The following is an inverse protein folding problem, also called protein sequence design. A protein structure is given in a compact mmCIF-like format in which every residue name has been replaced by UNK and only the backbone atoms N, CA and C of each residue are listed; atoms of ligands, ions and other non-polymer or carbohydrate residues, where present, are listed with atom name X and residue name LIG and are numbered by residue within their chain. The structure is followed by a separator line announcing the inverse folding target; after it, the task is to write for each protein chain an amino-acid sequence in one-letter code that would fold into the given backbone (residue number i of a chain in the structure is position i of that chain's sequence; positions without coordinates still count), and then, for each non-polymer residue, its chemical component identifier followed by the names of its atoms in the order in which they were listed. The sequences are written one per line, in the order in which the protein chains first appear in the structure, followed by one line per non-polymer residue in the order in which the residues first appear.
data_IF_439821182821
#
_entry.id   IF_439821182821
#
_cell.length_a   1.000
_cell.length_b   1.000
_cell.length_c   1.000
_cell.angle_alpha   90.00
_cell.angle_beta   90.00
_cell.angle_gamma   90.00
#
_symmetry.space_group_name_H-M   'P 1'
#
loop_
_entity.id
_entity.type
_entity.pdbx_description
1 polymer ?
#
# COMPACT_ATOMS: atom_id res chain seq x y z
N UNK A 1 26.38 -44.03 12.05
CA UNK A 1 27.90 -43.53 12.37
C UNK A 1 27.51 -41.95 12.94
N UNK A 2 28.03 -42.22 14.18
CA UNK A 2 27.88 -40.87 15.22
C UNK A 2 29.63 -40.85 14.86
N UNK A 3 29.78 -39.12 14.69
CA UNK A 3 31.00 -38.60 14.66
C UNK A 3 30.95 -37.48 15.65
N UNK A 4 32.27 -37.49 16.05
CA UNK A 4 32.68 -36.69 17.58
C UNK A 4 34.06 -35.94 17.41
N UNK A 5 34.00 -34.36 17.28
CA UNK A 5 35.41 -34.00 16.87
C UNK A 5 36.50 -33.85 18.11
N UNK A 6 37.11 -34.53 17.77
CA UNK A 6 38.46 -34.00 18.68
C UNK A 6 38.93 -32.72 18.98
N UNK A 7 39.05 -32.05 19.70
CA UNK A 7 40.28 -30.86 19.57
C UNK A 7 41.41 -31.03 19.77
N UNK A 8 42.16 -30.91 18.74
CA UNK A 8 43.45 -30.82 18.59
C UNK A 8 43.91 -29.29 18.60
N UNK A 9 44.90 -29.33 19.50
CA UNK A 9 45.76 -27.57 19.65
C UNK A 9 46.32 -27.43 17.94
N UNK A 10 46.49 -28.27 16.99
CA UNK A 10 47.36 -28.26 16.16
C UNK A 10 46.16 -27.53 14.25
N UNK A 11 45.11 -27.25 14.86
CA UNK A 11 44.07 -26.73 13.86
C UNK A 11 43.44 -25.64 14.50
N UNK A 12 43.44 -24.21 13.92
CA UNK A 12 42.60 -23.63 14.46
C UNK A 12 41.16 -23.57 13.63
N UNK A 13 39.92 -24.17 14.42
CA UNK A 13 38.86 -24.06 13.40
C UNK A 13 38.07 -22.77 13.60
N UNK A 14 38.23 -22.21 12.63
CA UNK A 14 37.39 -20.78 12.55
C UNK A 14 36.11 -21.11 12.30
N UNK A 15 35.33 -21.46 13.04
CA UNK A 15 33.91 -22.21 12.80
C UNK A 15 33.23 -20.96 14.45
N UNK A 16 32.47 -20.46 13.89
CA UNK A 16 31.78 -19.43 15.52
C UNK A 16 30.66 -20.75 15.70
N UNK A 17 30.03 -21.60 15.29
CA UNK A 17 29.34 -22.78 15.71
C UNK A 17 29.69 -23.53 16.44
N UNK A 18 29.29 -24.04 17.52
CA UNK A 18 29.58 -24.66 18.42
C UNK A 18 29.54 -26.40 17.96
N UNK A 19 29.50 -26.47 16.81
CA UNK A 19 29.95 -27.99 15.72
C UNK A 19 31.00 -27.48 14.94
N UNK A 20 31.95 -26.34 15.00
CA UNK A 20 32.65 -26.39 14.28
C UNK A 20 33.20 -26.58 12.76
N UNK A 21 33.72 -27.36 12.09
CA UNK A 21 33.50 -28.08 10.96
C UNK A 21 32.48 -28.76 10.31
N UNK A 22 31.72 -29.61 11.90
CA UNK A 22 30.59 -30.56 11.07
C UNK A 22 29.25 -30.09 11.27
N UNK A 23 29.19 -28.02 11.47
CA UNK A 23 28.01 -27.76 11.13
C UNK A 23 27.26 -27.74 10.13
N UNK A 24 27.68 -27.55 8.72
CA UNK A 24 27.41 -27.81 7.43
C UNK A 24 26.48 -29.32 7.55
N UNK A 25 27.45 -30.12 7.57
CA UNK A 25 27.16 -31.84 7.72
C UNK A 25 25.78 -31.69 8.77
N UNK A 26 25.76 -31.23 9.94
CA UNK A 26 24.68 -31.52 10.56
C UNK A 26 23.62 -31.04 9.89
N UNK A 27 23.89 -29.71 9.93
CA UNK A 27 22.38 -29.06 9.03
C UNK A 27 21.68 -30.00 8.00
N UNK A 28 22.76 -30.40 7.47
CA UNK A 28 22.40 -31.44 6.38
C UNK A 28 21.78 -32.92 6.85
N UNK A 29 22.02 -33.29 7.78
CA UNK A 29 21.80 -34.15 7.75
C UNK A 29 20.23 -33.86 8.83
N UNK A 30 20.09 -32.97 9.86
CA UNK A 30 18.80 -32.72 9.93
C UNK A 30 17.55 -32.46 9.28
N UNK A 31 18.01 -31.65 8.14
CA UNK A 31 17.02 -31.39 7.21
C UNK A 31 16.74 -33.18 6.27
N UNK A 32 17.64 -33.95 6.14
CA UNK A 32 17.72 -35.26 5.55
C UNK A 32 16.81 -36.11 6.42
N UNK A 33 17.22 -35.83 7.86
CA UNK A 33 16.02 -36.88 9.08
C UNK A 33 14.83 -36.44 9.24
N UNK A 34 14.70 -35.42 8.97
CA UNK A 34 13.31 -34.91 8.86
C UNK A 34 12.26 -35.15 8.32
N UNK A 35 12.92 -35.13 6.97
CA UNK A 35 12.50 -35.21 5.83
C UNK A 35 11.99 -37.57 5.57
N UNK A 36 12.86 -37.49 6.17
CA UNK A 36 13.14 -39.33 6.48
C UNK A 36 11.82 -39.76 7.69
N UNK A 37 11.54 -38.89 8.45
CA UNK A 37 10.24 -39.04 9.52
C UNK A 37 9.07 -39.06 9.21
N UNK A 38 8.56 -38.60 7.87
CA UNK A 38 7.82 -39.01 7.24
C UNK A 38 7.26 -40.03 6.22
N UNK A 39 8.36 -40.75 6.10
CA UNK A 39 8.92 -42.00 5.07
C UNK A 39 9.06 -43.12 6.24
N UNK A 40 10.26 -43.20 6.17
CA UNK A 40 10.85 -44.69 6.97
C UNK A 40 10.66 -44.44 8.43
N UNK A 41 10.48 -43.42 8.97
CA UNK A 41 10.92 -43.62 10.41
C UNK A 41 9.27 -43.00 11.12
N UNK A 42 8.39 -43.19 10.33
CA UNK A 42 6.71 -42.88 10.65
C UNK A 42 6.47 -43.30 11.90
N UNK A 43 7.01 -44.55 12.20
CA UNK A 43 6.56 -45.16 13.44
C UNK A 43 7.49 -45.50 14.37
N UNK A 44 8.86 -44.62 14.55
CA UNK A 44 10.06 -44.31 14.98
C UNK A 44 9.42 -44.12 16.97
N UNK A 45 9.73 -43.91 17.86
CA UNK A 45 9.62 -43.33 19.26
C UNK A 45 10.00 -42.19 19.24
N UNK A 46 8.78 -41.12 19.35
CA UNK A 46 9.01 -39.63 19.05
C UNK A 46 10.24 -38.76 20.27
N UNK A 47 10.36 -39.43 21.37
CA UNK A 47 11.47 -39.15 22.07
C UNK A 47 12.92 -39.64 21.65
N UNK A 48 12.88 -40.88 20.92
CA UNK A 48 14.44 -41.06 20.10
C UNK A 48 14.01 -39.87 19.11
N UNK A 49 13.28 -39.42 18.02
CA UNK A 49 13.17 -39.05 16.80
C UNK A 49 13.36 -37.18 17.66
N UNK A 50 12.75 -37.13 18.63
CA UNK A 50 12.83 -35.62 19.28
C UNK A 50 14.63 -35.45 19.76
N UNK A 51 15.40 -36.71 20.65
CA UNK A 51 16.51 -36.38 20.49
C UNK A 51 17.79 -36.76 19.46
N UNK A 52 17.12 -37.29 18.65
CA UNK A 52 18.12 -37.11 17.12
C UNK A 52 18.15 -35.69 16.87
N UNK A 53 17.09 -35.37 16.42
CA UNK A 53 16.58 -34.29 15.63
C UNK A 53 17.51 -32.96 16.55
N UNK A 54 17.55 -32.88 17.80
CA UNK A 54 17.46 -31.76 18.88
C UNK A 54 17.40 -30.83 18.25
N UNK A 55 16.01 -30.37 18.62
CA UNK A 55 15.47 -29.14 17.50
C UNK A 55 15.80 -28.21 19.32
N UNK A 56 15.97 -26.71 18.82
CA UNK A 56 15.83 -25.93 18.99
C UNK A 56 14.99 -25.41 19.91
N UNK A 57 14.39 -25.62 21.05
CA UNK A 57 12.68 -25.02 21.52
C UNK A 57 12.67 -24.05 22.21
N UNK A 58 13.56 -23.29 22.63
CA UNK A 58 13.75 -22.50 23.36
C UNK A 58 14.23 -21.39 22.85
N UNK A 59 13.83 -20.16 22.83
CA UNK A 59 14.19 -19.03 21.70
C UNK A 59 14.16 -18.15 22.83
N UNK A 60 15.26 -17.47 23.05
CA UNK A 60 15.46 -16.21 24.23
C UNK A 60 14.93 -15.08 23.35
N UNK A 61 14.44 -13.73 24.15
CA UNK A 61 13.81 -12.60 23.71
C UNK A 61 14.85 -11.94 23.06
N UNK A 62 16.00 -12.14 22.98
CA UNK A 62 17.59 -11.76 22.07
C UNK A 62 17.94 -12.29 20.88
N UNK A 63 16.98 -13.07 21.06
CA UNK A 63 17.01 -13.85 19.48
C UNK A 63 15.85 -13.53 18.85
N UNK A 64 14.76 -13.21 19.38
CA UNK A 64 13.67 -12.55 18.48
C UNK A 64 13.94 -11.45 17.91
N UNK A 65 15.04 -10.61 18.28
CA UNK A 65 15.54 -9.73 17.06
C UNK A 65 15.92 -10.78 16.08
N UNK A 66 15.59 -10.18 14.79
CA UNK A 66 15.88 -10.89 13.70
C UNK A 66 17.62 -11.37 13.02
N UNK A 67 18.41 -12.23 12.99
CA UNK A 67 19.53 -12.44 13.26
C UNK A 67 20.35 -12.75 11.69
N UNK A 68 20.83 -11.10 11.56
CA UNK A 68 21.33 -10.79 10.55
C UNK A 68 19.84 -11.31 9.09
N UNK A 69 19.05 -12.35 8.84
CA UNK A 69 18.50 -12.40 8.05
C UNK A 69 17.37 -11.37 8.37
N UNK A 70 17.27 -10.24 7.81
CA UNK A 70 16.35 -9.29 7.96
C UNK A 70 14.77 -9.67 7.79
N UNK A 71 14.05 -9.41 8.75
CA UNK A 71 12.52 -9.63 8.86
C UNK A 71 11.59 -10.33 7.75
N UNK A 72 12.30 -9.25 6.49
CA UNK A 72 11.54 -9.57 4.90
C UNK A 72 12.78 -10.95 4.29
N UNK A 73 13.57 -11.80 4.75
CA UNK A 73 13.88 -12.63 3.94
C UNK A 73 12.99 -13.79 5.00
N UNK A 74 12.95 -13.71 5.92
CA UNK A 74 12.16 -14.92 6.55
C UNK A 74 11.00 -15.04 5.89
N UNK A 75 10.25 -13.29 6.45
CA UNK A 75 8.84 -13.46 5.69
C UNK A 75 8.76 -14.15 3.90
N UNK A 76 9.74 -13.79 3.11
CA UNK A 76 9.67 -13.91 1.36
C UNK A 76 9.59 -15.46 1.87
N UNK A 77 10.89 -15.92 2.35
CA UNK A 77 10.23 -17.45 2.37
C UNK A 77 10.01 -18.31 2.47
N UNK A 78 8.53 -17.48 3.35
CA UNK A 78 7.91 -18.25 3.93
C UNK A 78 5.89 -17.60 3.63
N UNK A 79 6.30 -16.76 2.80
CA UNK A 79 4.95 -16.10 1.54
C UNK A 79 4.98 -17.49 0.86
N UNK A 80 6.20 -17.59 0.14
CA UNK A 80 5.92 -18.88 -1.10
C UNK A 80 5.77 -20.18 -0.15
N UNK A 81 5.36 -20.87 0.91
CA UNK A 81 4.92 -21.81 1.41
C UNK A 81 3.82 -21.75 2.36
N UNK A 82 3.17 -20.48 2.37
CA UNK A 82 1.74 -20.25 3.37
C UNK A 82 1.45 -19.04 3.02
N UNK A 83 0.15 -19.42 2.23
CA UNK A 83 -1.05 -18.58 1.52
C UNK A 83 -1.62 -17.36 2.45
N UNK A 84 -2.36 -16.57 1.99
CA UNK A 84 -3.16 -15.61 2.67
C UNK A 84 -4.93 -16.45 3.63
N UNK A 85 -4.81 -17.49 2.48
CA UNK A 85 -5.89 -18.31 3.18
C UNK A 85 -5.52 -19.33 4.46
N UNK A 86 -4.34 -19.61 3.91
CA UNK A 86 -3.48 -20.71 5.26
C UNK A 86 -3.40 -19.65 6.73
N UNK A 87 -3.32 -18.33 6.50
CA UNK A 87 -3.11 -17.40 7.27
C UNK A 87 -4.30 -17.38 8.15
N UNK A 88 -5.65 -17.06 7.44
CA UNK A 88 -6.98 -16.71 8.17
C UNK A 88 -7.35 -18.69 8.22
N UNK A 89 -7.45 -19.53 7.91
CA UNK A 89 -7.08 -20.78 8.44
C UNK A 89 -6.87 -20.55 9.47
N UNK A 90 -5.94 -19.93 10.01
CA UNK A 90 -4.64 -20.55 11.39
C UNK A 90 -5.39 -19.49 12.13
N UNK A 91 -5.95 -18.89 12.16
CA UNK A 91 -6.83 -17.90 12.95
C UNK A 91 -7.91 -18.26 13.31
N UNK A 92 -8.70 -18.87 11.93
CA UNK A 92 -10.00 -19.29 12.74
C UNK A 92 -10.28 -20.64 13.18
N UNK A 93 -8.86 -21.44 13.37
CA UNK A 93 -8.40 -22.73 13.72
C UNK A 93 -8.17 -22.35 15.78
N UNK A 94 -7.44 -20.80 15.34
CA UNK A 94 -6.95 -20.24 16.93
C UNK A 94 -8.11 -19.84 17.95
N UNK A 95 -9.37 -19.40 17.11
CA UNK A 95 -10.64 -19.10 17.20
C UNK A 95 -11.69 -20.23 17.81
N UNK A 96 -10.91 -21.22 17.66
CA UNK A 96 -11.34 -22.22 17.95
C UNK A 96 -13.56 -22.60 16.87
N UNK A 97 -12.87 -22.16 15.95
CA UNK A 97 -14.24 -22.23 14.72
C UNK A 97 -13.69 -23.11 13.49
N UNK A 98 -12.66 -23.89 13.71
CA UNK A 98 -12.10 -24.90 12.65
C UNK A 98 -12.40 -25.87 13.41
N UNK A 99 -12.39 -27.57 12.92
CA UNK A 99 -11.84 -28.53 13.77
C UNK A 99 -10.60 -28.86 13.12
N UNK A 100 -9.31 -30.11 14.21
CA UNK A 100 -8.21 -30.03 13.89
C UNK A 100 -8.17 -30.40 11.88
N UNK A 101 -8.59 -31.22 12.15
CA UNK A 101 -8.59 -32.05 10.11
C UNK A 101 -8.51 -30.76 9.25
N UNK A 102 -8.80 -29.46 9.76
CA UNK A 102 -9.21 -28.85 8.29
C UNK A 102 -7.41 -28.31 8.44
N UNK A 103 -6.61 -28.37 9.65
CA UNK A 103 -5.54 -27.77 9.41
C UNK A 103 -4.37 -29.13 8.91
N UNK A 104 -4.52 -30.08 8.58
CA UNK A 104 -4.01 -31.60 8.29
C UNK A 104 -2.96 -31.01 7.23
N UNK A 105 -3.13 -30.54 6.44
CA UNK A 105 -2.65 -29.68 5.10
C UNK A 105 -1.55 -28.89 5.25
N UNK A 106 -1.48 -28.05 6.16
CA UNK A 106 -0.89 -27.02 6.77
C UNK A 106 0.03 -27.61 7.84
N UNK A 107 -0.33 -28.11 8.73
CA UNK A 107 0.55 -28.70 10.01
C UNK A 107 1.97 -28.85 9.31
N UNK A 108 1.98 -30.05 8.75
CA UNK A 108 3.13 -30.44 7.79
C UNK A 108 4.35 -29.55 7.59
N UNK A 109 3.62 -28.38 7.00
CA UNK A 109 4.18 -26.92 6.37
C UNK A 109 4.78 -26.42 7.46
N UNK A 110 3.71 -26.02 8.60
CA UNK A 110 4.43 -25.88 9.82
C UNK A 110 5.44 -26.15 10.57
N UNK A 111 5.25 -27.60 11.10
CA UNK A 111 6.24 -28.33 11.25
C UNK A 111 7.66 -28.36 10.87
N UNK A 112 7.83 -28.73 9.32
CA UNK A 112 9.13 -28.36 8.89
C UNK A 112 9.98 -26.93 9.09
N UNK A 113 8.69 -26.03 9.07
CA UNK A 113 9.55 -24.70 9.01
C UNK A 113 10.27 -24.51 10.20
N UNK A 114 9.21 -25.00 11.82
CA UNK A 114 9.86 -24.79 12.85
C UNK A 114 11.03 -25.69 13.15
N UNK A 115 10.84 -27.08 12.73
CA UNK A 115 12.37 -27.82 13.09
C UNK A 115 14.10 -26.76 12.04
N UNK A 116 12.91 -26.40 11.09
CA UNK A 116 14.73 -25.75 10.23
C UNK A 116 14.87 -24.54 11.24
N UNK A 117 14.31 -24.37 12.52
CA UNK A 117 14.88 -22.96 12.89
C UNK A 117 14.39 -21.87 12.49
N UNK A 118 13.48 -21.69 11.52
CA UNK A 118 12.95 -20.87 10.85
C UNK A 118 11.63 -20.23 11.30
N UNK A 119 11.34 -20.61 12.17
CA UNK A 119 10.31 -20.37 13.40
C UNK A 119 10.18 -19.94 14.53
N UNK A 120 11.16 -19.27 15.03
CA UNK A 120 11.29 -18.76 16.23
C UNK A 120 10.34 -18.64 17.62
N UNK A 121 9.58 -19.70 17.47
CA UNK A 121 8.52 -19.69 18.42
C UNK A 121 8.74 -20.73 19.60
N UNK A 122 8.76 -19.92 20.99
CA UNK A 122 9.09 -20.81 22.14
C UNK A 122 8.02 -21.97 22.46
N UNK A 123 7.80 -23.27 22.34
CA UNK A 123 7.05 -24.30 22.29
C UNK A 123 7.61 -25.03 24.18
N UNK A 124 6.59 -25.52 24.26
CA UNK A 124 6.93 -26.65 25.75
C UNK A 124 7.70 -27.74 24.86
N UNK A 125 8.34 -28.91 25.09
CA UNK A 125 8.94 -29.96 24.88
C UNK A 125 7.78 -31.15 24.74
N UNK A 126 6.42 -31.20 25.67
CA UNK A 126 5.42 -31.35 25.28
C UNK A 126 4.81 -31.32 23.97
N UNK A 127 4.25 -29.60 23.45
CA UNK A 127 4.28 -29.07 22.44
C UNK A 127 4.96 -29.29 21.18
N UNK A 128 6.32 -29.23 21.39
CA UNK A 128 7.04 -29.46 20.25
C UNK A 128 7.29 -31.32 19.94
N UNK A 129 7.46 -31.68 20.77
CA UNK A 129 7.02 -33.39 20.56
C UNK A 129 5.68 -33.64 19.93
N UNK A 130 4.58 -33.11 20.56
CA UNK A 130 3.27 -33.24 19.59
C UNK A 130 3.23 -32.96 18.31
N UNK A 131 3.88 -31.54 18.35
CA UNK A 131 4.20 -31.20 16.57
C UNK A 131 4.90 -31.88 15.84
N UNK A 132 6.06 -32.86 16.26
CA UNK A 132 6.53 -33.95 15.87
C UNK A 132 6.01 -34.80 15.42
N UNK A 133 5.12 -35.49 15.69
CA UNK A 133 4.16 -36.46 15.58
C UNK A 133 3.33 -36.76 14.71
N UNK A 134 2.16 -35.34 14.80
CA UNK A 134 1.28 -34.65 13.81
C UNK A 134 1.96 -34.43 12.61
N UNK A 135 2.78 -33.30 12.50
CA UNK A 135 3.48 -32.42 11.23
C UNK A 135 4.54 -33.44 10.46
N UNK A 136 5.91 -34.04 11.50
CA UNK A 136 6.73 -34.73 10.57
C UNK A 136 6.51 -36.28 10.66
N UNK A 137 5.86 -37.06 11.31
CA UNK A 137 5.38 -38.31 11.30
C UNK A 137 4.05 -38.75 10.73
N UNK A 138 3.02 -37.49 10.42
CA UNK A 138 1.82 -37.48 9.93
C UNK A 138 1.14 -38.81 10.78
N UNK A 139 1.32 -38.80 12.36
CA UNK A 139 0.74 -39.69 13.18
C UNK A 139 -0.44 -38.85 13.57
N UNK A 140 -1.57 -39.89 13.55
CA UNK A 140 -3.03 -39.63 13.47
C UNK A 140 -3.20 -39.60 15.30
N UNK A 141 -3.96 -39.03 15.58
CA UNK A 141 -4.01 -38.38 17.38
C UNK A 141 -4.16 -40.01 18.26
N UNK A 142 -5.05 -41.26 17.36
CA UNK A 142 -4.96 -42.56 18.20
C UNK A 142 -3.58 -42.91 18.64
N UNK A 143 -2.46 -42.95 17.61
CA UNK A 143 -1.47 -42.89 17.40
C UNK A 143 -0.55 -42.91 18.35
N UNK A 144 -0.65 -40.96 18.45
CA UNK A 144 -0.35 -40.18 19.49
C UNK A 144 -0.54 -40.18 20.63
N UNK A 145 -1.49 -40.88 20.88
CA UNK A 145 -2.11 -41.02 22.34
C UNK A 145 -1.47 -42.11 23.15
N UNK A 146 -1.41 -43.44 22.22
CA UNK A 146 -0.89 -44.39 22.43
C UNK A 146 0.17 -44.41 22.85
N UNK A 147 1.21 -43.32 22.27
CA UNK A 147 2.80 -43.22 22.32
C UNK A 147 2.82 -41.84 23.87
N UNK A 148 2.08 -41.61 23.96
CA UNK A 148 2.20 -39.92 24.57
C UNK A 148 1.25 -40.51 26.10
N UNK A 149 0.61 -41.49 26.14
CA UNK A 149 -0.51 -41.65 27.08
C UNK A 149 -0.88 -40.44 27.63
N UNK A 150 -1.40 -39.36 26.81
CA UNK A 150 -2.41 -38.28 26.94
C UNK A 150 -3.76 -38.91 26.73
N UNK A 151 -4.61 -38.06 27.11
CA UNK A 151 -5.80 -37.89 27.12
C UNK A 151 -6.50 -37.01 25.67
N UNK A 152 -7.05 -37.57 24.56
CA UNK A 152 -7.29 -37.03 23.26
C UNK A 152 -7.65 -35.36 23.68
N UNK A 153 -8.20 -35.32 24.67
CA UNK A 153 -8.84 -33.74 24.91
C UNK A 153 -7.63 -33.13 25.33
N UNK A 154 -6.65 -33.44 25.47
CA UNK A 154 -5.22 -32.67 26.19
C UNK A 154 -4.12 -32.76 24.93
N UNK A 155 -4.54 -33.69 24.17
CA UNK A 155 -3.71 -33.44 22.64
C UNK A 155 -4.32 -32.58 22.18
N UNK A 156 -5.47 -32.59 21.89
CA UNK A 156 -6.05 -30.72 20.96
C UNK A 156 -6.13 -29.47 21.83
N UNK A 157 -5.78 -29.79 23.11
CA UNK A 157 -5.74 -28.45 24.07
C UNK A 157 -3.90 -28.00 23.63
N UNK A 158 -3.44 -28.68 23.68
CA UNK A 158 -1.70 -28.80 22.98
C UNK A 158 -1.92 -28.12 21.39
N UNK A 159 -2.42 -28.89 20.71
CA UNK A 159 -2.28 -28.47 19.26
C UNK A 159 -3.29 -27.02 19.41
N UNK A 160 -3.87 -26.94 19.88
CA UNK A 160 -4.86 -25.56 19.43
C UNK A 160 -3.65 -24.60 20.34
N UNK A 161 -2.66 -24.74 21.45
CA UNK A 161 -2.33 -24.01 21.88
C UNK A 161 -0.87 -23.63 20.83
N UNK A 162 -0.33 -24.49 20.21
CA UNK A 162 0.52 -24.60 19.28
C UNK A 162 0.47 -23.61 18.02
N UNK A 163 -1.16 -23.76 17.85
CA UNK A 163 -1.24 -23.28 16.64
C UNK A 163 -1.66 -21.56 17.10
N UNK A 164 -1.90 -20.85 17.91
CA UNK A 164 -2.28 -19.85 18.57
C UNK A 164 -0.71 -19.25 18.81
N UNK A 165 0.14 -20.07 18.99
CA UNK A 165 1.36 -19.17 18.92
C UNK A 165 2.03 -18.89 17.26
N UNK A 166 1.73 -19.62 16.66
CA UNK A 166 2.28 -19.92 15.43
C UNK A 166 1.44 -18.65 14.70
N UNK A 167 0.29 -18.75 14.76
CA UNK A 167 -1.10 -17.70 14.63
C UNK A 167 0.08 -15.94 14.75
N UNK A 168 0.12 -16.03 16.47
CA UNK A 168 0.64 -14.66 16.73
C UNK A 168 1.90 -14.12 16.14
N UNK A 169 2.73 -15.31 15.94
CA UNK A 169 4.27 -14.77 15.64
C UNK A 169 4.07 -14.30 13.89
N UNK A 170 3.49 -14.98 12.75
CA UNK A 170 3.02 -15.04 11.26
C UNK A 170 2.43 -13.79 11.52
N UNK A 171 1.05 -13.55 12.26
CA UNK A 171 0.97 -12.30 12.19
C UNK A 171 1.23 -11.03 12.23
N UNK A 172 2.25 -11.23 13.43
CA UNK A 172 3.60 -10.25 13.91
C UNK A 172 4.29 -9.41 13.12
N UNK A 173 4.82 -10.59 12.25
CA UNK A 173 5.98 -10.43 10.99
C UNK A 173 4.83 -9.74 9.95
N UNK A 174 3.81 -10.35 9.79
CA UNK A 174 3.12 -9.78 8.59
C UNK A 174 2.48 -8.07 8.21
N UNK A 175 2.32 -8.21 9.73
CA UNK A 175 2.08 -7.01 10.60
C UNK A 175 3.04 -5.69 10.49
N UNK A 176 4.49 -5.97 10.66
CA UNK A 176 5.81 -5.38 10.79
C UNK A 176 6.01 -4.83 9.56
N UNK A 177 6.13 -5.82 8.65
CA UNK A 177 5.84 -5.69 7.03
C UNK A 177 5.57 -4.45 6.42
N UNK A 178 3.76 -4.60 6.73
CA UNK A 178 2.88 -3.73 6.58
C UNK A 178 3.15 -2.49 6.85
N UNK A 179 3.45 -2.33 8.25
CA UNK A 179 4.12 -0.74 8.85
C UNK A 179 5.48 -0.30 8.06
N UNK A 180 6.47 -1.36 7.51
CA UNK A 180 7.55 -0.80 6.75
C UNK A 180 7.43 -0.72 5.63
N UNK A 181 6.30 -1.17 4.90
CA UNK A 181 6.47 -0.67 3.33
C UNK A 181 5.07 0.44 3.38
N UNK A 182 4.29 0.77 4.40
CA UNK A 182 3.84 1.88 4.20
C UNK A 182 4.07 3.43 4.30
N UNK A 183 4.05 4.28 3.01
CA UNK A 183 5.29 5.31 3.31
C UNK A 183 5.04 5.99 4.36
N UNK A 184 6.25 6.19 5.36
CA UNK A 184 6.13 7.25 6.64
C UNK A 184 5.09 8.44 5.74
N UNK A 185 4.54 8.48 6.70
CA UNK A 185 4.19 9.97 6.91
C UNK A 185 5.24 10.90 6.86
N UNK A 186 5.61 11.65 6.57
CA UNK A 186 5.90 12.85 6.67
C UNK A 186 5.77 13.92 7.12
N UNK A 187 5.36 13.84 8.14
CA UNK A 187 4.40 15.27 8.70
C UNK A 187 5.26 16.42 8.18
N UNK A 188 4.38 17.03 6.95
CA UNK A 188 4.03 18.02 6.31
C UNK A 188 4.19 19.22 7.61
N UNK A 189 5.81 19.81 7.86
CA UNK A 189 5.77 20.89 8.72
C UNK A 189 5.00 21.89 8.20
N UNK A 190 3.84 22.25 8.14
CA UNK A 190 2.89 23.04 7.88
C UNK A 190 3.42 24.40 8.41
N UNK A 191 4.64 25.27 7.57
CA UNK A 191 4.80 26.36 7.82
C UNK A 191 3.38 27.14 7.43
N UNK A 192 2.85 28.14 7.51
CA UNK A 192 1.99 29.38 7.40
C UNK A 192 3.00 30.04 6.06
N UNK A 193 2.11 30.04 5.49
CA UNK A 193 2.51 31.03 4.60
C UNK A 193 2.95 32.46 4.72
N UNK A 194 4.06 32.99 4.18
CA UNK A 194 4.34 34.82 4.73
C UNK A 194 3.24 35.24 4.29
N UNK A 195 2.73 35.65 3.27
CA UNK A 195 1.41 36.20 2.76
C UNK A 195 0.02 35.28 3.59
N UNK A 196 -0.89 36.36 4.46
CA UNK A 196 -2.14 35.87 4.45
C UNK A 196 -2.79 36.14 3.29
N UNK A 197 -3.89 35.22 3.60
CA UNK A 197 -5.10 34.73 2.60
C UNK A 197 -5.95 36.13 2.24
N UNK A 198 -5.90 36.99 3.23
CA UNK A 198 -6.52 38.67 3.20
C UNK A 198 -5.57 39.44 1.72
N UNK A 199 -4.06 38.98 2.36
CA UNK A 199 -3.44 40.49 1.41
C UNK A 199 -3.61 39.84 0.08
N UNK A 200 -3.46 38.26 -0.10
CA UNK A 200 -3.15 37.45 -1.57
C UNK A 200 -4.72 37.90 -2.58
N UNK A 201 -5.80 38.01 -1.61
CA UNK A 201 -7.14 38.48 -2.43
C UNK A 201 -6.98 39.77 -2.72
N UNK A 202 -6.55 40.77 -1.88
CA UNK A 202 -6.26 42.58 -2.11
C UNK A 202 -5.65 42.85 -2.75
N UNK A 203 -4.31 41.91 -3.14
CA UNK A 203 -3.22 41.71 -4.46
C UNK A 203 -4.29 41.22 -5.86
N UNK A 204 -4.50 40.44 -5.65
CA UNK A 204 -5.80 39.84 -6.92
C UNK A 204 -6.92 41.00 -7.40
N UNK A 205 -8.05 41.27 -6.13
CA UNK A 205 -8.50 42.60 -5.93
C UNK A 205 -7.82 43.50 -7.10
N UNK A 206 -6.90 44.34 -6.64
CA UNK A 206 -6.27 45.44 -7.19
C UNK A 206 -5.85 45.00 -8.62
N UNK A 207 -5.18 44.15 -8.94
CA UNK A 207 -4.59 43.94 -10.05
C UNK A 207 -6.10 43.80 -11.15
N UNK A 208 -7.29 43.14 -10.92
CA UNK A 208 -8.73 42.99 -11.57
C UNK A 208 -9.24 44.49 -11.66
N UNK A 209 -8.60 45.47 -11.02
CA UNK A 209 -9.46 46.95 -10.68
C UNK A 209 -8.31 47.75 -11.71
N UNK A 210 -7.62 47.23 -12.16
CA UNK A 210 -6.14 48.16 -12.83
C UNK A 210 -6.47 47.88 -14.05
N UNK A 211 -6.78 46.31 -14.09
CA UNK A 211 -7.28 45.79 -15.91
C UNK A 211 -8.57 46.40 -15.94
N UNK A 212 -9.41 46.63 -15.68
CA UNK A 212 -10.91 46.92 -15.63
C UNK A 212 -10.78 48.77 -15.77
N UNK A 213 -9.62 48.94 -14.71
CA UNK A 213 -9.85 51.13 -15.26
C UNK A 213 -9.06 51.08 -16.83
N UNK A 214 -7.88 50.43 -16.86
CA UNK A 214 -7.27 50.24 -18.68
C UNK A 214 -7.91 49.86 -19.54
N UNK A 215 -8.39 49.21 -19.26
CA UNK A 215 -9.78 48.98 -20.42
C UNK A 215 -10.43 49.94 -20.51
N UNK A 216 -11.25 50.55 -18.94
CA UNK A 216 -12.41 51.18 -19.35
C UNK A 216 -11.69 52.79 -19.78
N UNK A 217 -10.79 53.12 -19.34
CA UNK A 217 -9.61 54.32 -20.23
C UNK A 217 -9.35 53.83 -22.10
N UNK A 218 -9.33 52.93 -22.03
CA UNK A 218 -9.29 52.70 -23.56
C UNK A 218 -10.31 52.48 -24.31
N UNK A 219 -11.61 52.22 -23.50
CA UNK A 219 -12.97 52.41 -23.87
C UNK A 219 -13.65 54.60 -23.88
N UNK A 220 -12.89 55.05 -22.82
CA UNK A 220 -13.24 56.47 -22.77
C UNK A 220 -12.88 57.25 -23.85
N UNK A 221 -11.71 57.15 -24.72
CA UNK A 221 -11.03 57.87 -25.29
C UNK A 221 -12.06 59.00 -25.62
N UNK A 222 -11.67 60.07 -25.69
CA UNK A 222 -12.00 61.82 -26.00
C UNK A 222 -12.77 61.50 -27.57
N UNK A 223 -11.99 61.14 -28.52
CA UNK A 223 -11.98 61.40 -29.88
C UNK A 223 -13.01 60.45 -30.06
N UNK A 224 -13.32 59.30 -29.53
CA UNK A 224 -14.52 58.30 -29.47
C UNK A 224 -15.54 58.96 -29.54
N UNK A 225 -16.03 59.76 -27.92
CA UNK A 225 -17.06 60.25 -27.67
C UNK A 225 -17.29 61.60 -28.30
N UNK A 226 -16.46 62.10 -28.72
CA UNK A 226 -16.27 63.72 -29.84
C UNK A 226 -17.76 63.06 -31.05
N UNK A 227 -17.31 62.05 -31.36
CA UNK A 227 -18.69 61.48 -32.48
C UNK A 227 -19.86 61.41 -31.98
N UNK A 228 -19.98 61.24 -30.20
CA UNK A 228 -21.24 61.15 -30.18
C UNK A 228 -22.05 62.69 -29.28
N UNK A 229 -21.03 63.52 -29.42
CA UNK A 229 -21.34 65.17 -28.80
C UNK A 229 -22.73 65.49 -30.20
N UNK A 230 -23.76 65.83 -29.32
CA UNK A 230 -24.67 66.62 -29.99
C UNK A 230 -24.32 67.88 -30.18
N UNK A 231 -23.77 68.81 -31.28
CA UNK A 231 -23.35 69.73 -31.51
C UNK A 231 -25.07 70.90 -31.25
N UNK A 232 -24.82 71.21 -30.52
CA UNK A 232 -26.07 72.13 -30.03
C UNK A 232 -26.57 73.36 -31.26
N UNK A 233 -27.53 72.83 -31.77
CA UNK A 233 -27.84 73.51 -32.80
C UNK A 233 -29.58 73.74 -32.70
N UNK A 234 -30.18 74.61 -31.52
CA UNK A 234 -30.93 74.85 -31.04
C UNK A 234 -32.11 75.06 -32.19
N UNK A 235 -31.57 75.71 -33.26
CA UNK A 235 -32.99 75.86 -34.07
C UNK A 235 -33.62 74.53 -34.76
N UNK A 236 -32.71 73.64 -34.90
CA UNK A 236 -33.26 72.34 -35.49
C UNK A 236 -34.11 71.41 -35.02
N UNK A 237 -33.43 71.48 -33.19
CA UNK A 237 -34.72 71.48 -32.50
C UNK A 237 -36.00 71.86 -32.17
N UNK A 238 -35.62 73.05 -32.62
CA UNK A 238 -37.20 73.82 -32.44
C UNK A 238 -37.73 73.90 -33.56
N UNK A 239 -37.29 73.83 -34.83
CA UNK A 239 -38.09 73.20 -35.80
C UNK A 239 -38.77 71.84 -36.00
N UNK A 240 -38.42 70.80 -35.29
CA UNK A 240 -38.56 70.04 -35.11
C UNK A 240 -39.96 69.76 -33.91
N UNK A 241 -39.91 70.82 -33.08
CA UNK A 241 -41.01 71.00 -32.14
C UNK A 241 -41.88 71.99 -32.92
N UNK A 242 -41.77 72.45 -33.51
CA UNK A 242 -42.91 73.98 -33.92
C UNK A 242 -43.95 72.60 -34.79
N UNK A 243 -43.47 71.89 -35.92
CA UNK A 243 -44.13 71.34 -36.78
C UNK A 243 -45.01 69.89 -35.66
N UNK A 244 -45.03 69.98 -34.55
CA UNK A 244 -45.62 68.69 -34.49
C UNK A 244 -46.57 69.43 -32.89
N UNK A 245 -47.44 70.10 -33.37
CA UNK A 245 -48.67 70.23 -32.28
C UNK A 245 -49.91 68.66 -31.99
N UNK A 246 -49.78 67.96 -32.85
CA UNK A 246 -50.13 66.41 -32.41
C UNK A 246 -48.84 65.38 -32.25
N UNK A 247 -48.49 64.76 -30.81
CA UNK A 247 -47.48 64.23 -30.49
C UNK A 247 -47.51 62.80 -30.89
N UNK A 248 -46.97 62.16 -31.90
CA UNK A 248 -47.57 60.49 -31.95
C UNK A 248 -47.07 59.99 -31.04
N UNK A 249 -48.10 58.87 -30.70
CA UNK A 249 -48.68 58.53 -29.35
C UNK A 249 -47.16 57.33 -29.18
N UNK A 250 -46.12 57.13 -29.81
CA UNK A 250 -44.96 56.88 -29.47
C UNK A 250 -43.50 57.81 -28.57
N UNK A 251 -43.67 59.09 -28.75
CA UNK A 251 -43.23 59.76 -27.96
C UNK A 251 -41.37 59.59 -28.12
N UNK A 252 -41.24 59.57 -29.81
CA UNK A 252 -39.76 59.56 -30.01
C UNK A 252 -40.41 60.72 -31.38
N UNK A 253 -39.10 61.95 -31.15
CA UNK A 253 -38.73 62.52 -32.38
C UNK A 253 -37.70 62.87 -32.83
N UNK A 254 -37.70 62.47 -34.33
CA UNK A 254 -36.14 62.13 -35.10
C UNK A 254 -35.93 63.15 -35.59
N UNK A 255 -34.61 64.11 -35.33
CA UNK A 255 -34.45 65.10 -36.20
C UNK A 255 -33.07 64.72 -37.54
N UNK A 256 -33.27 65.12 -38.34
CA UNK A 256 -32.44 64.75 -39.96
C UNK A 256 -31.00 65.55 -39.48
N UNK A 257 -30.03 64.68 -39.15
CA UNK A 257 -28.35 64.50 -39.09
C UNK A 257 -28.19 64.90 -40.74
N UNK A 258 -27.24 66.33 -40.95
CA UNK A 258 -26.45 66.92 -41.59
C UNK A 258 -25.15 66.59 -42.08
N UNK A 259 -24.60 65.81 -41.16
CA UNK A 259 -23.62 65.57 -41.39
C UNK A 259 -22.79 64.16 -42.72
N UNK A 260 -21.64 64.34 -43.62
CA UNK A 260 -21.54 63.27 -44.25
C UNK A 260 -21.17 62.28 -43.70
N UNK A 261 -21.55 61.33 -44.25
CA UNK A 261 -20.59 59.91 -43.51
C UNK A 261 -19.16 60.23 -42.77
N UNK A 262 -18.77 59.26 -41.72
CA UNK A 262 -17.96 59.00 -41.54
C UNK A 262 -17.36 57.53 -41.24
N UNK A 263 -16.82 57.04 -42.29
CA UNK A 263 -16.51 55.19 -41.94
C UNK A 263 -16.93 54.64 -41.18
N UNK A 264 -17.66 53.25 -41.35
CA UNK A 264 -18.12 52.35 -40.93
C UNK A 264 -16.65 51.69 -40.24
N UNK A 265 -16.66 51.11 -39.21
CA UNK A 265 -15.51 50.37 -38.13
C UNK A 265 -15.87 49.79 -37.46
N UNK A 266 -15.80 48.11 -37.57
CA UNK A 266 -15.84 47.22 -36.81
C UNK A 266 -17.35 46.68 -36.49
N UNK A 267 -17.11 45.52 -36.73
CA UNK A 267 -18.01 44.77 -36.13
C UNK A 267 -17.27 44.37 -34.67
N UNK A 268 -18.62 44.11 -33.80
CA UNK A 268 -18.56 43.98 -32.34
C UNK A 268 -18.39 42.17 -32.32
N UNK A 269 -16.80 42.03 -32.37
CA UNK A 269 -16.60 40.28 -32.13
C UNK A 269 -17.62 39.92 -30.94
N UNK A 270 -18.06 39.21 -31.17
CA UNK A 270 -18.89 38.38 -30.27
C UNK A 270 -17.83 37.47 -28.82
N UNK A 271 -18.10 37.79 -27.81
CA UNK A 271 -17.49 36.83 -26.67
C UNK A 271 -17.57 35.56 -26.81
N UNK A 272 -16.77 34.86 -27.42
CA UNK A 272 -16.32 33.23 -26.79
C UNK A 272 -16.59 33.22 -25.75
N UNK A 273 -17.09 32.00 -26.17
CA UNK A 273 -17.96 31.42 -24.70
C UNK A 273 -16.31 29.73 -24.40
N UNK A 274 -16.02 30.17 -22.96
CA UNK A 274 -15.16 29.06 -22.38
C UNK A 274 -14.57 27.98 -23.26
N UNK A 275 -12.98 28.17 -23.64
CA UNK A 275 -12.30 26.54 -23.61
C UNK A 275 -12.52 25.79 -22.29
N UNK A 276 -13.10 24.87 -22.87
CA UNK A 276 -13.13 23.28 -22.22
C UNK A 276 -11.69 22.93 -22.52
N UNK A 277 -11.06 22.10 -22.19
CA UNK A 277 -9.57 21.32 -22.28
C UNK A 277 -9.97 19.91 -22.99
N UNK A 278 -9.34 19.89 -24.18
CA UNK A 278 -8.97 18.67 -24.82
C UNK A 278 -7.62 18.28 -25.47
N UNK A 279 -6.83 16.97 -24.60
CA UNK A 279 -6.41 17.07 -24.96
C UNK A 279 -5.43 16.37 -26.49
N UNK A 280 -4.72 16.65 -26.68
CA UNK A 280 -3.83 16.24 -28.25
C UNK A 280 -2.54 15.59 -27.52
N UNK A 281 -2.67 14.52 -27.60
CA UNK A 281 -1.30 13.61 -28.57
C UNK A 281 -1.19 12.18 -29.31
N UNK A 282 -1.84 12.25 -30.80
CA UNK A 282 -1.54 10.81 -31.80
C UNK A 282 -0.09 11.46 -32.12
N UNK A 283 0.41 10.47 -32.16
CA UNK A 283 2.03 10.57 -32.63
C UNK A 283 1.76 8.95 -33.21
N UNK A 284 1.23 8.73 -34.42
CA UNK A 284 1.48 7.70 -35.78
C UNK A 284 2.18 7.27 -35.86
N UNK A 285 2.84 5.81 -35.59
CA UNK A 285 3.50 4.52 -36.50
C UNK A 285 2.78 3.48 -36.81
N UNK A 286 2.93 3.11 -38.50
CA UNK A 286 2.67 1.92 -38.77
C UNK A 286 3.60 0.94 -38.93
N UNK A 287 3.38 0.04 -38.58
CA UNK A 287 4.15 -1.15 -39.45
C UNK A 287 3.35 -2.31 -39.13
N UNK A 288 2.98 -2.70 -40.28
CA UNK A 288 2.72 -4.56 -40.70
C UNK A 288 3.63 -4.83 -41.45
N UNK A 289 4.02 -5.98 -40.62
CA UNK A 289 4.57 -6.90 -42.09
C UNK A 289 3.69 -8.39 -41.69
N UNK A 290 3.45 -9.03 -42.52
CA UNK A 290 2.79 -10.73 -42.43
C UNK A 290 4.32 -11.45 -42.28
N UNK A 291 4.21 -12.83 -41.38
CA UNK A 291 4.13 -14.03 -41.57
C UNK A 291 4.04 -14.73 -40.19
#
# INVERSE_FOLDING_TARGET
MMLRPLNSNEFEVHGSDQWGFFGPFYKVFKRKFARQLTYCFRTMEYKLAMSVLDPKINFTDMELEPPSFTSEGIWRSLSDDISAFDMKMLKDFADNLLDYRVMSELVPILARIYFREKLPVTLSYAQASLLLCMGLQLQDITCIQEQTKLERTQILSLFVKIMKKFHKYLYGIASNEILSSLPEIKERHLVPHSISVGEDLSEAAKQVEEKMKNETENLLNPDLLQRYAILDKESDLENALQNGRKMPASGVVSVKSNRSEAEKHGKPEGHERGKKRSKEHTSKSNKKVKS
#
